data_IF_653696854112
#
_entry.id   IF_653696854112
#
_cell.length_a   1.000
_cell.length_b   1.000
_cell.length_c   1.000
_cell.angle_alpha   90.00
_cell.angle_beta   90.00
_cell.angle_gamma   90.00
#
_symmetry.space_group_name_H-M   'P 1'
#
loop_
_entity.id
_entity.type
_entity.pdbx_description
1 polymer ?
#
# COMPACT_ATOMS: atom_id res chain seq x y z
N UNK A 1 -9.12 49.87 -8.46
CA UNK A 1 -8.34 48.29 -8.84
C UNK A 1 -8.73 47.49 -8.27
N UNK A 2 -9.58 46.74 -9.14
CA UNK A 2 -10.35 45.03 -8.55
C UNK A 2 -8.95 44.36 -8.21
N UNK A 3 -8.40 44.08 -7.45
CA UNK A 3 -8.05 42.72 -7.25
C UNK A 3 -8.57 41.49 -6.64
N UNK A 4 -9.52 41.23 -7.24
CA UNK A 4 -10.03 39.73 -7.46
C UNK A 4 -9.76 38.62 -8.21
N UNK A 5 -9.05 38.18 -8.36
CA UNK A 5 -8.31 36.95 -9.19
C UNK A 5 -7.35 36.57 -7.99
N UNK A 6 -7.32 35.11 -8.01
CA UNK A 6 -7.93 34.11 -8.76
C UNK A 6 -8.60 32.74 -7.53
N UNK A 7 -10.02 33.14 -7.67
CA UNK A 7 -10.91 32.19 -7.23
C UNK A 7 -10.66 31.47 -8.71
N UNK A 8 -9.95 30.52 -9.12
CA UNK A 8 -9.95 29.79 -10.08
C UNK A 8 -10.69 28.42 -9.39
N UNK A 9 -12.37 28.46 -9.16
CA UNK A 9 -12.85 27.55 -9.20
C UNK A 9 -12.40 26.33 -9.97
N UNK A 10 -12.06 25.19 -8.94
CA UNK A 10 -11.83 24.10 -8.86
C UNK A 10 -13.30 22.75 -9.28
N UNK A 11 -13.73 23.33 -10.37
CA UNK A 11 -14.88 22.28 -10.46
C UNK A 11 -15.03 21.13 -11.35
N UNK A 12 -13.25 20.82 -11.17
CA UNK A 12 -12.67 19.76 -11.74
C UNK A 12 -12.46 18.05 -10.64
N UNK A 13 -12.99 18.31 -9.30
CA UNK A 13 -13.40 17.24 -8.84
C UNK A 13 -13.87 15.84 -8.83
N UNK A 14 -14.59 16.42 -10.17
CA UNK A 14 -15.81 15.44 -9.89
C UNK A 14 -15.88 14.01 -10.67
N UNK A 15 -14.30 13.64 -11.54
CA UNK A 15 -14.35 12.32 -11.65
C UNK A 15 -13.32 11.58 -10.62
N UNK A 16 -13.70 11.68 -9.32
CA UNK A 16 -13.11 10.58 -8.22
C UNK A 16 -12.99 9.28 -8.53
N UNK A 17 -11.81 8.57 -9.04
CA UNK A 17 -11.62 7.31 -9.60
C UNK A 17 -11.90 6.52 -8.10
N UNK A 18 -13.43 5.66 -8.21
CA UNK A 18 -13.34 5.19 -6.55
C UNK A 18 -13.13 3.87 -6.69
N UNK A 19 -12.10 3.02 -6.13
CA UNK A 19 -11.69 2.19 -6.26
C UNK A 19 -12.31 1.62 -4.85
N UNK A 20 -13.13 0.86 -5.27
CA UNK A 20 -14.26 -0.36 -4.13
C UNK A 20 -13.16 -1.50 -3.36
N UNK A 21 -12.97 -1.02 -2.16
CA UNK A 21 -12.21 -1.68 -1.12
C UNK A 21 -13.53 -2.74 -0.43
N UNK A 22 -13.04 -3.83 -0.66
CA UNK A 22 -13.93 -4.84 0.19
C UNK A 22 -13.73 -4.79 1.90
N UNK A 23 -14.87 -5.18 2.04
CA UNK A 23 -15.57 -5.15 3.51
C UNK A 23 -14.26 -5.59 4.42
N UNK A 24 -13.99 -6.61 3.87
CA UNK A 24 -13.09 -7.06 5.14
C UNK A 24 -11.29 -6.65 5.28
N UNK A 25 -11.03 -6.26 4.18
CA UNK A 25 -9.98 -5.49 4.21
C UNK A 25 -10.45 -4.07 4.58
N UNK A 26 -11.20 -3.68 4.65
CA UNK A 26 -11.58 -1.84 5.49
C UNK A 26 -11.29 -2.08 6.92
N UNK A 27 -11.51 -3.36 7.21
CA UNK A 27 -11.42 -3.89 8.69
C UNK A 27 -9.94 -3.86 9.18
N UNK A 28 -9.17 -5.00 8.32
CA UNK A 28 -7.67 -5.11 8.08
C UNK A 28 -6.48 -3.56 8.40
N UNK A 29 -7.13 -2.57 7.45
CA UNK A 29 -7.00 -1.30 7.55
C UNK A 29 -7.37 -0.68 8.80
N UNK A 30 -8.50 -0.48 9.30
CA UNK A 30 -8.67 -0.25 10.55
C UNK A 30 -7.77 -1.06 11.93
N UNK A 31 -8.02 -1.89 11.63
CA UNK A 31 -6.91 -2.83 12.58
C UNK A 31 -5.35 -2.24 12.57
N UNK A 32 -4.82 -2.72 11.61
CA UNK A 32 -3.69 -2.02 11.00
C UNK A 32 -3.23 -0.99 11.76
N UNK A 33 -4.24 0.38 11.63
CA UNK A 33 -3.91 1.77 12.09
C UNK A 33 -4.17 1.81 13.45
N UNK A 34 -5.06 1.19 14.41
CA UNK A 34 -4.87 0.55 15.59
C UNK A 34 -4.05 0.10 15.65
N UNK A 35 -2.86 -0.69 15.03
CA UNK A 35 -1.72 -1.88 16.11
C UNK A 35 -0.33 -0.70 16.10
N UNK A 36 -0.92 0.67 14.88
CA UNK A 36 0.47 1.13 14.81
C UNK A 36 0.54 2.30 15.45
N UNK A 37 -0.71 3.11 15.09
CA UNK A 37 -0.75 4.31 15.92
C UNK A 37 -1.54 4.24 17.56
N UNK A 38 -1.93 3.12 17.46
CA UNK A 38 -2.57 3.31 19.36
C UNK A 38 -1.39 2.87 20.07
N UNK A 39 -0.96 1.51 19.28
CA UNK A 39 -0.76 0.17 20.75
C UNK A 39 0.81 0.00 20.34
N UNK A 40 1.47 1.00 19.45
CA UNK A 40 3.46 1.17 19.24
C UNK A 40 3.52 -0.28 18.78
N UNK A 41 2.86 -0.76 17.74
CA UNK A 41 3.03 -2.22 17.54
C UNK A 41 3.56 -1.98 15.90
N UNK A 42 4.68 -2.94 15.53
CA UNK A 42 5.30 -2.51 13.96
C UNK A 42 5.10 -4.17 13.06
N UNK A 43 5.13 -3.98 11.86
CA UNK A 43 5.09 -5.32 11.34
C UNK A 43 6.54 -5.40 11.13
N UNK A 44 7.44 -6.81 11.22
CA UNK A 44 7.83 -7.06 11.59
C UNK A 44 8.44 -7.16 9.75
N UNK A 45 10.34 -6.50 10.14
CA UNK A 45 10.70 -6.88 8.62
C UNK A 45 11.60 -7.25 8.26
N UNK A 46 12.52 -7.61 7.31
CA UNK A 46 11.84 -8.27 6.18
C UNK A 46 10.33 -8.74 6.72
N UNK A 47 9.29 -8.64 5.68
CA UNK A 47 7.92 -9.30 5.61
C UNK A 47 8.08 -10.45 4.67
N UNK A 48 7.37 -11.46 5.03
CA UNK A 48 7.30 -12.91 4.06
C UNK A 48 5.81 -13.35 4.10
N UNK A 49 5.04 -13.30 2.95
CA UNK A 49 5.53 -12.76 1.42
C UNK A 49 5.22 -10.75 2.34
N UNK A 50 6.68 -10.70 0.76
CA UNK A 50 6.51 -9.42 0.52
C UNK A 50 5.76 -9.08 -0.70
N UNK A 51 5.84 -7.55 -1.00
CA UNK A 51 5.15 -7.38 -1.97
C UNK A 51 5.14 -7.73 -3.37
N UNK A 52 6.54 -8.00 -3.72
CA UNK A 52 7.00 -8.99 -5.06
C UNK A 52 6.52 -10.28 -4.70
N UNK A 53 6.43 -11.53 -4.28
CA UNK A 53 6.06 -12.42 -3.89
C UNK A 53 4.48 -12.13 -3.72
N UNK A 54 3.49 -11.30 -3.47
CA UNK A 54 2.53 -11.56 -3.99
C UNK A 54 1.70 -10.80 -5.07
N UNK A 55 2.71 -9.99 -5.59
CA UNK A 55 2.47 -9.41 -6.93
C UNK A 55 2.59 -10.94 -8.31
N UNK A 56 3.58 -11.50 -7.78
CA UNK A 56 4.03 -12.60 -8.34
C UNK A 56 3.15 -13.45 -8.32
N UNK A 57 2.64 -14.22 -7.05
CA UNK A 57 1.98 -14.85 -6.36
C UNK A 57 -0.13 -14.67 -7.35
N UNK A 58 -0.29 -13.72 -7.85
CA UNK A 58 -1.24 -12.90 -8.17
C UNK A 58 -0.89 -13.00 -9.72
N UNK A 59 0.35 -13.19 -10.36
CA UNK A 59 0.50 -12.99 -11.88
C UNK A 59 0.16 -15.12 -12.28
N UNK A 60 0.54 -15.67 -11.09
CA UNK A 60 0.43 -17.53 -11.14
C UNK A 60 -0.79 -17.45 -11.46
N UNK A 61 -1.36 -17.07 -10.02
CA UNK A 61 -3.34 -17.20 -10.26
C UNK A 61 -4.01 -16.92 -11.70
N UNK A 62 -3.90 -15.94 -12.20
CA UNK A 62 -4.15 -15.50 -13.15
C UNK A 62 -3.72 -15.99 -14.58
N UNK A 63 -2.40 -16.53 -14.78
CA UNK A 63 -2.03 -17.46 -15.34
C UNK A 63 -2.96 -18.82 -15.80
N UNK A 64 -2.53 -19.49 -14.77
CA UNK A 64 -3.67 -20.54 -14.44
C UNK A 64 -5.45 -20.82 -14.78
N UNK A 65 -5.54 -19.30 -14.62
CA UNK A 65 -7.27 -19.23 -14.61
C UNK A 65 -7.71 -18.77 -16.07
N UNK A 66 -6.98 -17.62 -17.03
CA UNK A 66 -7.11 -17.30 -18.39
C UNK A 66 -6.22 -17.43 -19.61
N UNK A 67 -5.33 -18.69 -19.41
CA UNK A 67 -4.90 -18.84 -20.64
C UNK A 67 -4.12 -18.08 -21.50
N UNK A 68 -4.43 -17.05 -21.40
CA UNK A 68 -3.90 -16.30 -22.50
C UNK A 68 -3.59 -14.84 -22.65
N UNK A 69 -4.41 -14.37 -21.33
CA UNK A 69 -4.06 -12.45 -20.97
C UNK A 69 -2.97 -12.07 -20.14
N UNK A 70 -2.08 -12.35 -19.74
CA UNK A 70 -1.29 -12.12 -18.79
C UNK A 70 -0.04 -10.89 -18.93
N UNK A 71 -0.15 -10.06 -20.06
CA UNK A 71 0.85 -9.36 -20.43
C UNK A 71 0.46 -7.87 -19.92
N UNK A 72 -0.93 -7.46 -20.12
CA UNK A 72 -1.98 -6.58 -19.73
C UNK A 72 -1.56 -6.95 -18.22
N UNK A 73 -1.82 -7.41 -17.32
CA UNK A 73 -1.92 -7.61 -16.28
C UNK A 73 -0.59 -7.74 -15.28
N UNK A 74 0.62 -8.12 -16.45
CA UNK A 74 1.86 -7.71 -16.00
C UNK A 74 1.94 -6.45 -15.71
N UNK A 75 1.59 -5.75 -16.95
CA UNK A 75 1.97 -4.13 -16.85
C UNK A 75 1.52 -3.27 -15.86
N UNK A 76 -0.01 -3.51 -15.48
CA UNK A 76 -0.77 -3.27 -14.35
C UNK A 76 0.17 -3.35 -13.04
N UNK A 77 0.63 -4.57 -12.85
CA UNK A 77 1.29 -4.83 -11.59
C UNK A 77 2.85 -4.24 -11.41
N UNK A 78 3.27 -4.14 -12.64
CA UNK A 78 4.44 -3.65 -12.73
C UNK A 78 4.41 -2.40 -12.31
N UNK A 79 3.33 -1.50 -12.47
CA UNK A 79 3.05 -0.33 -12.37
C UNK A 79 2.47 -0.19 -10.84
N UNK A 80 2.37 -0.99 -10.58
CA UNK A 80 1.69 -1.66 -8.92
C UNK A 80 2.85 -1.29 -8.39
N UNK A 81 3.89 -1.70 -8.68
CA UNK A 81 5.28 -2.08 -8.17
C UNK A 81 6.01 -0.84 -7.88
N UNK A 82 5.98 -0.39 -9.08
CA UNK A 82 7.35 1.07 -9.25
C UNK A 82 5.67 2.26 -8.00
N UNK A 83 4.79 2.03 -8.36
CA UNK A 83 3.88 3.17 -7.49
C UNK A 83 4.13 2.99 -5.96
N UNK A 84 4.44 1.60 -5.79
CA UNK A 84 4.58 1.33 -4.09
C UNK A 84 5.59 1.64 -3.61
N UNK A 85 7.00 1.40 -4.53
CA UNK A 85 8.65 1.93 -4.17
C UNK A 85 8.38 3.43 -3.99
N UNK A 86 7.50 4.14 -4.88
CA UNK A 86 7.95 5.76 -4.33
C UNK A 86 6.69 6.16 -3.57
N UNK A 87 6.15 6.04 -3.63
CA UNK A 87 4.73 6.16 -2.91
C UNK A 87 4.98 5.59 -1.31
N UNK A 88 5.58 4.76 -0.55
CA UNK A 88 5.99 4.19 0.34
C UNK A 88 6.79 5.33 1.20
N UNK A 89 8.09 5.63 1.25
CA UNK A 89 8.91 6.57 1.68
C UNK A 89 7.96 7.89 1.62
N UNK A 90 7.02 8.13 0.80
CA UNK A 90 5.96 9.50 0.97
C UNK A 90 4.80 9.68 1.84
N UNK A 91 4.10 8.73 1.50
CA UNK A 91 2.51 8.81 1.91
C UNK A 91 1.90 7.51 2.53
N UNK A 92 2.76 6.51 2.18
CA UNK A 92 2.08 5.19 2.69
C UNK A 92 2.49 4.76 4.43
N UNK A 93 3.61 5.64 4.91
CA UNK A 93 3.93 5.58 6.57
C UNK A 93 3.75 5.97 7.21
N UNK A 94 3.30 5.75 7.67
CA UNK A 94 2.91 6.58 9.62
C UNK A 94 3.99 6.83 10.26
N UNK A 95 4.33 8.07 10.81
CA UNK A 95 4.50 8.56 11.95
C UNK A 95 5.94 7.53 12.33
N UNK A 96 5.11 6.40 12.91
CA UNK A 96 6.28 5.78 13.83
C UNK A 96 6.47 4.35 13.31
N UNK A 97 6.71 4.88 12.29
CA UNK A 97 7.29 3.09 10.81
C UNK A 97 8.56 3.91 10.12
N UNK A 98 8.45 5.48 10.26
CA UNK A 98 9.76 6.08 9.98
C UNK A 98 11.31 5.65 10.11
N UNK A 99 11.27 5.33 11.15
CA UNK A 99 12.36 4.76 12.41
C UNK A 99 13.05 3.54 11.39
N UNK A 100 11.62 2.60 11.21
CA UNK A 100 12.27 1.44 10.85
C UNK A 100 11.95 1.65 9.38
N UNK A 101 11.86 2.29 8.43
CA UNK A 101 12.00 2.52 7.06
C UNK A 101 13.73 2.78 7.30
N UNK A 102 13.74 3.53 7.29
CA UNK A 102 15.47 4.13 7.54
C UNK A 102 16.61 3.18 7.99
N UNK A 103 16.19 2.19 9.07
CA UNK A 103 17.05 0.62 9.21
C UNK A 103 16.95 -0.56 8.33
N UNK A 104 15.66 -0.36 8.27
CA UNK A 104 15.34 -2.01 7.24
C UNK A 104 15.84 -1.41 5.74
N UNK A 105 15.33 -0.40 4.97
CA UNK A 105 15.50 0.01 3.43
C UNK A 105 16.73 0.73 3.25
N UNK A 106 18.13 0.05 2.82
CA UNK A 106 19.30 0.68 2.03
C UNK A 106 18.81 1.58 0.61
N UNK A 107 19.68 2.10 0.41
CA UNK A 107 19.63 3.13 -1.25
C UNK A 107 18.88 2.50 -2.27
N UNK A 108 19.24 1.10 -2.47
CA UNK A 108 19.92 0.54 -3.43
C UNK A 108 18.46 -0.81 -3.36
N UNK A 109 17.78 -0.96 -1.95
CA UNK A 109 17.01 -1.81 -1.95
C UNK A 109 15.87 -1.22 -2.58
N UNK A 110 14.50 -2.40 -2.99
CA UNK A 110 13.15 -1.53 -3.08
C UNK A 110 12.40 -2.13 -1.93
N UNK A 111 11.69 -1.13 -1.72
CA UNK A 111 10.55 -1.14 -0.56
C UNK A 111 9.53 -2.82 -1.09
N UNK A 112 9.81 -2.88 -2.09
CA UNK A 112 8.08 -4.21 -2.41
C UNK A 112 9.14 -5.27 -2.23
N UNK A 113 10.27 -5.61 -2.01
CA UNK A 113 11.20 -6.80 -1.89
C UNK A 113 11.01 -6.63 -0.34
N UNK A 114 10.77 -5.80 1.26
CA UNK A 114 10.75 -5.70 2.10
C UNK A 114 9.78 -5.83 2.23
N UNK A 115 8.64 -4.65 2.40
CA UNK A 115 7.08 -5.23 2.94
C UNK A 115 6.17 -5.87 2.33
N UNK A 116 5.23 -6.20 3.01
CA UNK A 116 4.06 -6.59 2.98
C UNK A 116 2.60 -6.42 2.61
N UNK A 117 2.03 -6.95 2.70
CA UNK A 117 0.63 -6.79 2.08
C UNK A 117 -0.10 -6.06 2.62
N UNK A 118 -0.01 -5.75 4.26
CA UNK A 118 -0.45 -4.28 5.23
C UNK A 118 -0.36 -3.11 4.36
N UNK A 119 0.89 -2.93 4.45
CA UNK A 119 1.34 -1.62 3.70
C UNK A 119 0.63 -1.53 1.84
N UNK A 120 1.07 -2.45 1.26
CA UNK A 120 0.54 -2.87 -0.05
C UNK A 120 -0.84 -2.13 -0.59
N UNK A 121 -2.00 -2.52 1.11
CA UNK A 121 -3.24 -2.18 1.18
C UNK A 121 -3.79 -0.98 1.31
N UNK A 122 -2.77 -0.21 1.86
CA UNK A 122 -2.88 1.66 1.85
C UNK A 122 -2.51 2.12 0.58
N UNK A 123 -1.58 1.77 -0.21
CA UNK A 123 -1.84 1.84 -1.66
C UNK A 123 -2.93 2.19 -2.29
N UNK A 124 -3.73 0.86 -1.95
CA UNK A 124 -5.00 1.20 -2.57
C UNK A 124 -6.23 2.32 -2.18
N UNK A 125 -5.77 2.80 -0.82
CA UNK A 125 -6.52 3.81 -0.21
C UNK A 125 -6.29 5.33 -0.99
N UNK A 126 -5.10 5.39 -1.43
CA UNK A 126 -4.36 6.41 -2.00
C UNK A 126 -4.16 6.40 -3.64
N UNK A 127 -4.84 5.36 -4.22
CA UNK A 127 -4.67 5.37 -5.70
C UNK A 127 -5.61 6.10 -6.10
N UNK A 128 -6.72 6.13 -5.42
CA UNK A 128 -7.83 7.07 -5.89
C UNK A 128 -7.57 8.69 -6.03
N UNK A 129 -7.28 9.11 -5.63
CA UNK A 129 -6.06 10.72 -4.98
C UNK A 129 -5.15 11.01 -6.49
N UNK A 130 -4.53 9.73 -6.53
CA UNK A 130 -3.57 10.20 -7.45
C UNK A 130 -3.97 9.56 -9.02
N UNK A 131 -4.99 8.66 -9.09
CA UNK A 131 -5.40 8.59 -10.27
C UNK A 131 -5.89 9.60 -10.88
N UNK A 132 -6.33 10.95 -10.12
CA UNK A 132 -7.63 11.94 -10.10
C UNK A 132 -6.90 12.91 -10.99
N UNK A 133 -4.99 12.80 -10.71
CA UNK A 133 -4.37 13.62 -11.71
C UNK A 133 -3.50 13.40 -12.77
N UNK A 134 -4.12 12.17 -13.11
CA UNK A 134 -3.96 11.68 -14.52
C UNK A 134 -5.20 11.64 -15.85
N UNK A 135 -4.53 12.24 -16.53
CA UNK A 135 -5.94 12.25 -18.01
C UNK A 135 -5.91 10.45 -18.63
N UNK A 136 -7.00 9.86 -18.07
CA UNK A 136 -6.96 8.74 -18.53
C UNK A 136 -8.14 8.88 -19.38
N UNK A 137 -8.52 7.74 -20.45
CA UNK A 137 -9.69 7.46 -20.93
C UNK A 137 -10.29 6.69 -20.40
N UNK A 138 -11.98 7.00 -20.61
CA UNK A 138 -13.00 6.53 -19.77
C UNK A 138 -12.55 4.61 -19.78
N UNK A 139 -12.92 4.13 -20.89
CA UNK A 139 -13.08 3.15 -21.29
C UNK A 139 -11.53 2.17 -20.41
N UNK A 140 -10.36 2.83 -20.52
CA UNK A 140 -9.15 2.29 -20.10
C UNK A 140 -9.17 2.15 -18.46
N UNK A 141 -9.67 3.53 -18.08
CA UNK A 141 -9.92 3.86 -16.58
C UNK A 141 -11.03 2.61 -15.88
N UNK A 142 -12.03 2.03 -16.48
CA UNK A 142 -12.59 1.11 -16.09
C UNK A 142 -12.39 -0.09 -16.44
N UNK A 143 -11.25 -0.40 -17.25
CA UNK A 143 -10.41 -1.72 -17.50
C UNK A 143 -9.70 -1.71 -16.18
N UNK A 144 -8.85 -0.87 -16.08
CA UNK A 144 -8.18 -0.54 -14.74
C UNK A 144 -8.42 -1.15 -13.72
N UNK A 145 -9.88 -0.03 -13.38
CA UNK A 145 -10.74 -0.36 -12.09
C UNK A 145 -11.07 -1.94 -12.06
N UNK A 146 -11.44 -2.49 -12.46
CA UNK A 146 -11.68 -4.21 -12.78
C UNK A 146 -10.48 -4.67 -12.34
N UNK A 147 -9.20 -4.71 -12.82
CA UNK A 147 -8.33 -5.33 -12.74
C UNK A 147 -7.59 -4.97 -11.49
N UNK A 148 -7.58 -3.93 -10.80
CA UNK A 148 -7.55 -3.44 -9.57
C UNK A 148 -8.65 -4.15 -8.53
N UNK A 149 -9.56 -4.25 -8.75
CA UNK A 149 -10.72 -5.46 -7.86
C UNK A 149 -11.06 -6.38 -7.62
N UNK A 150 -10.19 -7.04 -8.54
CA UNK A 150 -9.63 -8.04 -8.83
C UNK A 150 -8.45 -8.75 -8.10
N UNK A 151 -7.78 -7.75 -8.03
CA UNK A 151 -6.80 -7.85 -7.12
C UNK A 151 -6.66 -7.86 -5.70
N UNK A 152 -7.74 -6.92 -5.71
CA UNK A 152 -8.19 -6.69 -3.77
C UNK A 152 -8.79 -8.30 -3.37
N UNK A 153 -9.92 -8.42 -4.66
CA UNK A 153 -10.36 -9.81 -4.34
C UNK A 153 -9.64 -10.82 -4.17
N UNK A 154 -8.50 -11.27 -4.96
CA UNK A 154 -7.53 -12.14 -4.55
C UNK A 154 -6.77 -11.98 -3.25
N UNK A 155 -6.36 -10.84 -2.68
CA UNK A 155 -6.00 -10.28 -1.47
C UNK A 155 -6.75 -11.00 -0.21
N UNK A 156 -8.38 -10.62 -0.50
CA UNK A 156 -9.27 -10.96 0.19
C UNK A 156 -9.22 -12.15 0.49
N UNK A 157 -9.01 -13.15 -0.51
CA UNK A 157 -9.34 -14.63 -0.49
C UNK A 157 -8.46 -15.46 0.35
N UNK A 158 -7.00 -14.88 -0.17
CA UNK A 158 -5.96 -15.38 0.93
C UNK A 158 -5.26 -14.13 1.94
N UNK A 159 -6.44 -13.61 2.61
CA UNK A 159 -5.95 -12.70 4.07
C UNK A 159 -5.38 -13.47 5.09
N UNK A 160 -5.77 -14.48 5.33
CA UNK A 160 -5.25 -15.38 6.77
C UNK A 160 -3.86 -15.50 6.40
N UNK A 161 -3.19 -15.73 4.74
CA UNK A 161 -1.84 -15.68 4.65
C UNK A 161 -1.45 -14.87 4.30
N UNK A 162 -1.63 -13.81 3.77
CA UNK A 162 -0.55 -12.19 3.67
C UNK A 162 -1.09 -11.79 4.67
N UNK A 163 -2.26 -11.20 5.47
CA UNK A 163 -1.86 -10.57 6.71
C UNK A 163 -1.82 -11.16 7.88
N UNK A 164 -0.71 -10.46 9.05
CA UNK A 164 -1.11 -10.80 10.45
C UNK A 164 -2.07 -10.33 10.91
N UNK A 165 -1.90 -11.00 11.60
CA UNK A 165 -3.20 -11.19 12.79
C UNK A 165 -2.60 -10.63 14.11
N UNK A 166 -1.42 -10.16 14.52
CA UNK A 166 -1.00 -9.34 15.35
C UNK A 166 0.39 -9.09 14.73
N UNK A 167 0.72 -7.37 15.46
CA UNK A 167 2.01 -6.79 15.46
C UNK A 167 3.08 -6.88 16.56
N UNK A 168 4.52 -6.85 16.30
CA UNK A 168 5.57 -7.03 17.57
C UNK A 168 5.94 -5.41 17.94
N UNK A 169 5.67 -5.49 19.36
CA UNK A 169 6.01 -4.28 19.93
C UNK A 169 7.19 -3.65 19.35
N UNK A 170 7.15 -2.50 19.40
CA UNK A 170 8.29 -1.38 18.79
C UNK A 170 9.03 -1.49 19.81
N UNK A 171 10.48 -1.71 19.14
CA UNK A 171 11.63 -2.19 20.18
C UNK A 171 12.34 -0.55 20.29
N UNK A 172 12.10 0.00 20.71
CA UNK A 172 12.16 1.13 21.97
C UNK A 172 13.59 0.98 23.00
N UNK A 173 14.50 1.52 22.27
CA UNK A 173 15.65 0.48 23.35
C UNK A 173 15.02 1.17 24.78
N UNK A 174 15.31 0.13 25.51
CA UNK A 174 15.35 0.22 26.92
C UNK A 174 16.64 0.48 27.53
N UNK A 175 16.87 1.74 27.27
CA UNK A 175 17.94 2.59 28.13
C UNK A 175 18.05 1.78 29.68
N UNK A 176 19.21 0.27 29.29
CA UNK A 176 19.12 0.23 30.78
C UNK A 176 20.07 1.42 31.67
N UNK A 177 19.35 1.51 32.32
CA UNK A 177 20.23 2.94 33.33
C UNK A 177 20.43 1.92 34.20
N UNK A 178 22.02 1.56 33.97
CA UNK A 178 22.74 0.48 35.04
C UNK A 178 23.67 1.34 35.85
N UNK A 179 23.01 2.56 36.76
CA UNK A 179 23.53 3.44 37.82
C UNK A 179 23.69 2.20 38.85
N UNK A 180 24.54 1.69 39.49
CA UNK A 180 24.69 1.14 40.49
C UNK A 180 26.23 1.65 40.95
N UNK A 181 26.38 2.93 41.91
CA UNK A 181 27.22 3.22 42.65
C UNK A 181 27.75 1.84 43.61
N UNK A 182 29.17 1.18 43.67
CA UNK A 182 29.62 1.28 44.75
C UNK A 182 31.26 1.19 44.55
#
# INVERSE_FOLDING_TARGET
MTESLLFTDSASVEKLVKVQIPSTLKKQLVDDWEFITQKDKLVKLPRSPNVDDILTKYLEYRSKKDGKMTDSVGEILNGLRCYFDKALPVILLYKKERQQYHEAVADDVSPSSIYGAEHLLRLFVKLPELLAYVNIEEETLVRLQQKLLDFLKFLQKNQGTFFLSAYDASKVSEGSGKGKDN
#
